data_IF_112486904220
#
_entry.id   IF_112486904220
#
_cell.length_a   1.000
_cell.length_b   1.000
_cell.length_c   1.000
_cell.angle_alpha   90.00
_cell.angle_beta   90.00
_cell.angle_gamma   90.00
#
_symmetry.space_group_name_H-M   'P 1'
#
loop_
_entity.id
_entity.type
_entity.pdbx_description
1 polymer ?
#
# COMPACT_ATOMS: atom_id res chain seq x y z
N UNK A 1 -10.33 -8.81 -28.79
CA UNK A 1 -9.78 -10.20 -29.04
C UNK A 1 -9.35 -10.26 -27.45
N UNK A 2 -9.84 -10.99 -26.66
CA UNK A 2 -9.22 -11.57 -25.74
C UNK A 2 -7.99 -12.85 -25.91
N UNK A 3 -7.24 -12.18 -26.08
CA UNK A 3 -5.92 -13.12 -26.06
C UNK A 3 -6.16 -13.96 -24.76
N UNK A 4 -6.49 -15.38 -24.87
CA UNK A 4 -5.89 -15.68 -23.84
C UNK A 4 -4.67 -16.15 -23.27
N UNK A 5 -4.88 -15.05 -22.14
CA UNK A 5 -3.98 -15.22 -21.56
C UNK A 5 -3.41 -16.21 -20.19
N UNK A 6 -2.53 -17.10 -20.47
CA UNK A 6 -2.41 -18.05 -19.68
C UNK A 6 -1.38 -17.55 -18.36
N UNK A 7 -2.13 -16.44 -17.73
CA UNK A 7 -1.39 -15.53 -16.47
C UNK A 7 -2.04 -15.77 -14.97
N UNK A 8 -1.13 -15.69 -13.89
CA UNK A 8 -2.11 -15.26 -12.57
C UNK A 8 -3.00 -13.54 -13.10
N UNK A 9 -4.00 -13.42 -12.70
CA UNK A 9 -5.18 -12.67 -12.56
C UNK A 9 -4.41 -11.75 -10.78
N UNK A 10 -5.01 -10.32 -11.15
CA UNK A 10 -4.86 -9.60 -10.19
C UNK A 10 -5.02 -10.46 -8.77
N UNK A 11 -5.95 -10.70 -8.79
CA UNK A 11 -6.65 -11.43 -7.50
C UNK A 11 -5.74 -12.49 -6.93
N UNK A 12 -5.18 -13.66 -7.66
CA UNK A 12 -4.25 -15.09 -7.98
C UNK A 12 -3.42 -13.98 -7.05
N UNK A 13 -2.83 -12.81 -8.08
CA UNK A 13 -1.31 -12.33 -7.55
C UNK A 13 -1.60 -12.07 -5.97
N UNK A 14 -2.22 -11.27 -5.63
CA UNK A 14 -2.73 -10.73 -4.06
C UNK A 14 -2.89 -12.23 -3.39
N UNK A 15 -3.36 -13.02 -3.86
CA UNK A 15 -3.89 -14.06 -2.77
C UNK A 15 -2.78 -15.32 -2.46
N UNK A 16 -1.64 -15.28 -3.57
CA UNK A 16 -0.43 -16.17 -3.34
C UNK A 16 0.73 -15.14 -2.73
N UNK A 17 1.10 -13.87 -3.33
CA UNK A 17 2.02 -12.91 -2.31
C UNK A 17 1.56 -12.48 -0.92
N UNK A 18 -0.24 -11.96 -1.01
CA UNK A 18 -0.16 -11.56 0.45
C UNK A 18 -0.90 -11.95 1.37
N UNK A 19 -2.12 -12.99 0.95
CA UNK A 19 -3.24 -13.94 1.57
C UNK A 19 -2.29 -15.06 2.44
N UNK A 20 -1.24 -15.66 1.42
CA UNK A 20 -0.57 -16.71 1.78
C UNK A 20 0.22 -16.53 3.59
N UNK A 21 1.01 -15.73 3.16
CA UNK A 21 2.20 -15.21 3.83
C UNK A 21 1.54 -14.79 5.23
N UNK A 22 0.40 -13.97 4.78
CA UNK A 22 -0.18 -13.39 6.17
C UNK A 22 -1.03 -14.66 6.82
N UNK A 23 -1.66 -15.38 6.27
CA UNK A 23 -2.69 -16.10 7.23
C UNK A 23 -1.29 -17.46 7.58
N UNK A 24 -0.17 -17.53 7.37
CA UNK A 24 0.34 -18.17 7.88
C UNK A 24 1.61 -17.59 9.32
N UNK A 25 1.47 -16.55 8.71
CA UNK A 25 2.67 -15.53 10.22
C UNK A 25 1.18 -15.30 11.04
N UNK A 26 -0.08 -15.04 10.48
CA UNK A 26 -1.67 -15.25 12.10
C UNK A 26 -1.43 -16.31 12.48
N UNK A 27 -1.78 -17.65 12.30
CA UNK A 27 -1.34 -18.55 12.91
C UNK A 27 -0.94 -18.81 13.91
N UNK A 28 0.34 -18.25 13.38
CA UNK A 28 1.65 -18.26 14.25
C UNK A 28 1.51 -17.21 15.40
N UNK A 29 1.02 -16.75 15.29
CA UNK A 29 0.92 -15.64 16.32
C UNK A 29 -0.22 -14.22 16.22
N UNK A 30 -1.72 -15.69 16.38
CA UNK A 30 -3.11 -15.07 16.50
C UNK A 30 -3.55 -14.10 17.45
N UNK A 31 -2.95 -13.48 18.56
CA UNK A 31 -2.92 -12.23 19.33
C UNK A 31 -2.53 -10.61 18.41
N UNK A 32 -2.17 -10.84 17.29
CA UNK A 32 -1.76 -9.50 16.32
C UNK A 32 -2.71 -9.55 15.27
N UNK A 33 -3.78 -10.95 15.13
CA UNK A 33 -4.33 -10.39 13.91
C UNK A 33 -5.75 -9.21 14.29
N UNK A 34 -6.28 -9.39 15.05
CA UNK A 34 -7.29 -7.79 15.27
C UNK A 34 -7.07 -6.08 15.35
N UNK A 35 -5.58 -6.33 15.74
CA UNK A 35 -4.91 -5.30 15.48
C UNK A 35 -4.87 -4.40 14.45
N UNK A 36 -3.83 -5.56 14.07
CA UNK A 36 -3.23 -5.89 12.82
C UNK A 36 -4.62 -5.38 11.50
N UNK A 37 -5.46 -6.26 11.88
CA UNK A 37 -6.46 -6.39 10.72
C UNK A 37 -7.20 -5.17 10.81
N UNK A 38 -7.57 -4.45 11.58
CA UNK A 38 -8.34 -2.90 12.13
C UNK A 38 -7.41 -1.67 11.20
N UNK A 39 -6.22 -2.15 11.58
CA UNK A 39 -5.35 -0.75 10.76
C UNK A 39 -5.21 -1.38 9.15
N UNK A 40 -4.95 -2.43 9.11
CA UNK A 40 -5.04 -2.56 7.37
C UNK A 40 -6.35 -2.26 6.80
N UNK A 41 -7.24 -2.88 7.31
CA UNK A 41 -8.59 -2.38 6.98
C UNK A 41 -9.24 -0.58 6.67
N UNK A 42 -8.70 0.08 7.57
CA UNK A 42 -8.61 1.74 7.66
C UNK A 42 -8.06 2.15 6.94
N UNK A 43 -6.72 1.75 7.21
CA UNK A 43 -5.73 2.65 6.01
C UNK A 43 -5.67 1.93 4.39
N UNK A 44 -6.17 0.61 4.12
CA UNK A 44 -6.35 -0.18 2.68
C UNK A 44 -7.59 0.83 2.42
N UNK A 45 -8.50 0.91 2.92
CA UNK A 45 -9.88 1.02 2.39
C UNK A 45 -9.61 3.02 2.12
N UNK A 46 -8.86 3.18 2.81
CA UNK A 46 -8.45 5.03 2.45
C UNK A 46 -7.37 4.87 1.36
N UNK A 47 -6.51 3.98 1.69
CA UNK A 47 -5.64 3.91 -0.19
C UNK A 47 -6.06 3.83 -1.46
N UNK A 48 -7.36 2.63 -1.40
CA UNK A 48 -8.24 2.35 -2.51
C UNK A 48 -9.27 3.25 -3.10
N UNK A 49 -9.71 4.31 -2.17
CA UNK A 49 -10.09 5.42 -2.40
C UNK A 49 -10.06 6.85 -3.04
N UNK A 50 -8.73 7.19 -2.59
CA UNK A 50 -8.04 8.01 -2.55
C UNK A 50 -6.53 8.12 -4.08
N UNK A 51 -5.93 6.76 -3.58
CA UNK A 51 -4.67 6.70 -4.23
C UNK A 51 -5.15 6.38 -5.60
N UNK A 52 -6.03 5.37 -5.81
CA UNK A 52 -5.95 4.38 -6.75
C UNK A 52 -7.02 5.48 -8.31
N UNK A 53 -8.03 6.29 -7.40
CA UNK A 53 -8.42 6.98 -8.16
C UNK A 53 -8.18 8.44 -8.87
N UNK A 54 -7.14 8.94 -8.06
CA UNK A 54 -6.40 10.19 -8.16
C UNK A 54 -4.91 9.58 -9.13
N UNK A 55 -4.46 8.23 -8.81
CA UNK A 55 -3.64 7.69 -9.64
C UNK A 55 -4.63 7.63 -11.44
N UNK A 56 -5.49 6.98 -10.95
CA UNK A 56 -6.41 7.04 -12.56
C UNK A 56 -6.54 8.40 -13.16
N UNK A 57 -6.67 9.45 -12.50
CA UNK A 57 -6.62 10.49 -13.04
C UNK A 57 -5.54 10.93 -13.84
N UNK A 58 -4.59 10.95 -12.90
CA UNK A 58 -3.06 11.44 -13.55
C UNK A 58 -2.71 10.01 -14.33
N UNK A 59 -3.08 8.97 -14.41
CA UNK A 59 -2.47 8.03 -15.77
C UNK A 59 -1.26 7.62 -15.09
N UNK A 60 -1.37 7.56 -13.74
CA UNK A 60 -0.22 6.79 -12.51
C UNK A 60 0.17 5.28 -12.88
N UNK A 61 -1.21 5.09 -13.17
CA UNK A 61 -1.03 3.49 -13.41
C UNK A 61 -2.67 2.99 -13.57
N UNK A 62 -3.10 1.75 -14.52
CA UNK A 62 -4.00 1.92 -14.67
C UNK A 62 -4.32 -0.57 -15.00
N UNK A 63 -5.08 -0.58 -14.37
CA UNK A 63 -5.24 -2.10 -14.37
C UNK A 63 -6.31 -2.93 -15.11
N UNK A 64 -6.14 -2.81 -16.44
CA UNK A 64 -6.88 -3.26 -17.85
C UNK A 64 -8.06 -4.09 -17.31
N UNK A 65 -7.88 -5.59 -17.09
CA UNK A 65 -8.68 -6.70 -16.87
C UNK A 65 -9.52 -6.73 -15.40
N UNK A 66 -10.26 -5.51 -14.85
CA UNK A 66 -10.65 -5.39 -13.53
C UNK A 66 -11.99 -6.30 -13.85
N UNK A 67 -13.12 -6.68 -13.37
CA UNK A 67 -14.32 -7.54 -13.32
C UNK A 67 -15.62 -6.13 -13.02
N UNK A 68 -15.18 -5.91 -12.41
CA UNK A 68 -16.03 -4.29 -11.92
C UNK A 68 -15.27 -2.90 -11.23
N UNK A 69 -15.95 -1.81 -11.56
CA UNK A 69 -14.63 -0.70 -11.19
C UNK A 69 -16.26 0.12 -10.42
N UNK A 70 -15.25 0.92 -9.52
CA UNK A 70 -16.17 2.00 -9.16
C UNK A 70 -16.30 3.79 -9.06
N UNK A 71 -16.44 4.11 -8.66
CA UNK A 71 -16.19 5.97 -9.09
C UNK A 71 -15.93 5.99 -10.29
N UNK A 72 -16.53 5.95 -11.35
CA UNK A 72 -17.04 6.34 -12.62
C UNK A 72 -15.60 5.19 -12.79
N UNK A 73 -15.99 4.14 -13.47
CA UNK A 73 -15.03 3.39 -13.54
C UNK A 73 -13.52 3.43 -13.07
N UNK A 74 -13.05 4.24 -12.20
CA UNK A 74 -11.62 4.76 -11.96
C UNK A 74 -11.08 3.33 -10.83
N UNK A 75 -11.87 3.17 -10.00
CA UNK A 75 -11.31 1.86 -9.30
C UNK A 75 -11.91 0.37 -9.50
N UNK A 76 -10.73 0.10 -9.26
CA UNK A 76 -11.35 -1.83 -9.80
C UNK A 76 -11.73 -2.34 -8.22
N UNK A 77 -12.21 -3.87 -8.74
CA UNK A 77 -12.83 -4.16 -6.95
C UNK A 77 -11.76 -4.68 -6.56
N UNK A 78 -10.97 -5.77 -7.49
CA UNK A 78 -9.64 -6.44 -7.36
C UNK A 78 -8.40 -5.58 -6.47
N UNK A 79 -8.41 -4.40 -6.56
CA UNK A 79 -7.59 -3.69 -5.76
C UNK A 79 -7.94 -3.20 -4.53
N UNK A 80 -9.38 -3.52 -3.65
CA UNK A 80 -9.55 -3.77 -2.57
C UNK A 80 -8.89 -4.87 -1.67
N UNK A 81 -9.25 -5.96 -2.28
CA UNK A 81 -8.06 -6.85 -1.26
C UNK A 81 -6.97 -7.11 -1.56
N UNK A 82 -6.29 -6.07 -2.54
CA UNK A 82 -4.83 -5.89 -2.78
C UNK A 82 -4.37 -4.68 -1.77
N UNK A 83 -4.90 -3.85 -1.66
CA UNK A 83 -4.28 -2.96 -0.70
C UNK A 83 -4.35 -2.91 0.51
N UNK A 84 -5.58 -3.54 1.41
CA UNK A 84 -5.76 -4.21 2.30
C UNK A 84 -4.84 -5.27 2.77
N UNK A 85 -4.92 -6.14 2.22
CA UNK A 85 -3.58 -7.44 2.69
C UNK A 85 -2.37 -7.23 2.38
N UNK A 86 -2.24 -6.04 1.60
CA UNK A 86 -0.54 -5.78 1.64
C UNK A 86 -0.19 -4.88 2.87
N UNK A 87 -1.12 -3.85 3.41
CA UNK A 87 -0.80 -3.42 4.64
C UNK A 87 -0.84 -4.41 5.57
N UNK A 88 -1.74 -4.98 5.80
CA UNK A 88 -1.71 -6.43 6.28
C UNK A 88 -0.74 -7.38 6.54
N UNK A 89 -0.21 -7.56 5.21
CA UNK A 89 1.45 -8.35 5.33
C UNK A 89 2.47 -7.43 5.86
N UNK A 90 2.56 -6.49 5.27
CA UNK A 90 3.55 -5.59 5.88
C UNK A 90 3.75 -5.48 7.60
N UNK A 91 2.37 -5.50 8.08
CA UNK A 91 2.45 -4.74 9.83
C UNK A 91 3.00 -6.41 10.38
N UNK A 92 1.55 -7.51 9.92
CA UNK A 92 1.97 -8.47 10.40
C UNK A 92 3.38 -9.03 10.41
N UNK A 93 4.05 -8.74 9.19
CA UNK A 93 5.60 -9.31 9.19
C UNK A 93 6.29 -8.57 10.05
N UNK A 94 5.97 -7.26 10.46
CA UNK A 94 6.85 -6.18 11.04
C UNK A 94 6.94 -6.70 12.47
N UNK A 95 5.46 -7.02 12.90
CA UNK A 95 5.28 -7.52 14.92
C UNK A 95 5.52 -8.87 14.37
N UNK A 96 5.39 -9.41 13.86
CA UNK A 96 6.36 -11.06 13.90
C UNK A 96 7.45 -11.01 14.48
N UNK A 97 8.31 -10.56 13.25
CA UNK A 97 10.01 -10.94 12.97
C UNK A 97 10.61 -10.01 14.16
N UNK A 98 10.05 -8.72 14.31
CA UNK A 98 10.66 -7.95 15.38
C UNK A 98 10.32 -7.18 16.54
N UNK A 99 9.10 -7.81 16.58
CA UNK A 99 8.72 -7.21 17.79
C UNK A 99 7.52 -8.66 18.77
N UNK A 100 8.26 -9.89 18.63
CA UNK A 100 8.07 -11.12 19.17
C UNK A 100 7.48 -10.93 20.16
N UNK A 101 6.78 -9.88 21.44
CA UNK A 101 6.88 -10.05 22.98
C UNK A 101 5.93 -10.86 23.34
N UNK A 102 6.13 -11.17 24.42
CA UNK A 102 5.44 -12.33 25.11
C UNK A 102 4.35 -11.29 26.14
N UNK A 103 4.01 -10.28 26.00
CA UNK A 103 3.26 -9.30 26.44
C UNK A 103 2.10 -9.02 26.04
N UNK A 104 0.92 -8.70 26.57
CA UNK A 104 -0.17 -8.69 26.12
C UNK A 104 -0.44 -7.12 25.40
N UNK A 105 -0.94 -7.74 24.26
CA UNK A 105 -1.54 -6.82 23.25
C UNK A 105 -2.81 -6.19 23.12
N UNK A 106 -2.69 -4.81 24.10
CA UNK A 106 -3.78 -3.81 24.28
C UNK A 106 -3.87 -3.11 22.93
N UNK A 107 -4.93 -2.58 22.64
CA UNK A 107 -5.28 -0.99 21.49
C UNK A 107 -4.32 -0.42 22.04
N UNK A 108 -3.77 0.52 21.54
CA UNK A 108 -3.29 1.64 21.44
C UNK A 108 -4.26 2.77 21.60
N UNK A 109 -4.90 3.96 22.58
CA UNK A 109 -6.11 4.65 22.36
C UNK A 109 -5.72 5.56 21.23
N UNK A 110 -4.55 6.02 20.53
CA UNK A 110 -4.53 6.19 19.77
C UNK A 110 -4.79 6.25 18.15
N UNK A 111 -5.52 4.88 18.32
CA UNK A 111 -5.62 3.79 16.85
C UNK A 111 -7.29 5.27 16.52
N UNK A 112 -8.10 5.73 17.45
CA UNK A 112 -9.19 6.68 17.28
C UNK A 112 -8.87 7.77 16.20
N UNK A 113 -7.63 8.55 16.70
CA UNK A 113 -7.10 9.63 15.54
C UNK A 113 -6.50 9.02 14.71
N UNK A 114 -6.40 7.90 14.30
CA UNK A 114 -5.88 7.39 13.28
C UNK A 114 -7.13 6.88 11.76
N UNK A 115 -7.98 6.82 12.69
CA UNK A 115 -9.31 6.35 12.33
C UNK A 115 -10.15 7.61 11.74
N UNK A 116 -10.05 8.60 12.56
CA UNK A 116 -10.23 9.88 12.33
C UNK A 116 -10.11 10.33 11.53
N UNK A 117 -8.29 10.80 11.33
CA UNK A 117 -7.41 11.32 10.25
C UNK A 117 -7.98 10.50 8.63
N UNK A 118 -7.67 9.31 8.68
CA UNK A 118 -8.46 8.72 7.42
C UNK A 118 -10.15 9.00 7.00
N UNK A 119 -10.73 9.13 8.46
CA UNK A 119 -12.21 9.64 7.66
C UNK A 119 -12.15 11.18 7.41
N UNK A 120 -11.54 11.45 7.91
CA UNK A 120 -11.31 12.72 7.31
C UNK A 120 -10.76 13.15 6.04
N UNK A 121 -9.75 12.39 6.06
CA UNK A 121 -9.08 12.71 4.44
C UNK A 121 -10.28 11.75 3.34
N UNK A 122 -11.02 10.80 3.77
CA UNK A 122 -12.27 10.25 2.73
C UNK A 122 -13.20 11.40 2.76
N UNK A 123 -13.49 11.99 3.35
CA UNK A 123 -14.46 13.07 3.75
C UNK A 123 -14.28 14.26 2.50
N UNK A 124 -12.55 14.69 2.92
CA UNK A 124 -12.60 15.81 1.72
C UNK A 124 -12.33 15.40 0.83
N UNK A 125 -12.02 13.94 0.37
CA UNK A 125 -12.13 13.20 -0.88
C UNK A 125 -13.10 12.80 -1.93
N UNK A 126 -14.13 12.91 -0.94
CA UNK A 126 -15.42 12.54 -1.75
C UNK A 126 -16.10 14.38 -1.67
N UNK A 127 -16.01 14.93 -0.64
CA UNK A 127 -16.48 16.37 -0.76
C UNK A 127 -15.93 16.98 -2.65
N UNK A 128 -14.54 16.88 -2.36
CA UNK A 128 -13.33 17.15 -3.48
C UNK A 128 -14.16 16.56 -5.00
N UNK A 129 -14.51 15.25 -4.69
CA UNK A 129 -15.14 14.57 -5.97
C UNK A 129 -16.24 15.07 -6.58
N UNK A 130 -17.04 15.73 -5.95
CA UNK A 130 -18.71 16.03 -5.58
C UNK A 130 -18.24 17.24 -6.41
N UNK A 131 -17.87 17.75 -6.14
CA UNK A 131 -17.82 19.47 -5.76
C UNK A 131 -17.17 20.44 -6.91
N UNK A 132 -15.37 19.58 -7.29
CA UNK A 132 -14.56 20.51 -7.57
C UNK A 132 -13.82 18.99 -8.41
N UNK A 133 -14.58 17.76 -9.30
CA UNK A 133 -13.36 16.79 -9.87
C UNK A 133 -12.22 17.21 -10.08
N UNK A 134 -11.70 18.24 -10.88
CA UNK A 134 -10.65 18.32 -11.26
C UNK A 134 -9.66 18.79 -10.70
N UNK A 135 -9.38 19.22 -9.24
CA UNK A 135 -9.32 19.51 -8.52
C UNK A 135 -8.36 18.65 -7.73
N UNK A 136 -9.02 17.21 -8.21
CA UNK A 136 -8.05 15.82 -7.98
C UNK A 136 -7.13 15.44 -9.01
N UNK A 137 -7.13 16.49 -10.18
CA UNK A 137 -6.19 15.87 -10.85
C UNK A 137 -4.98 16.52 -10.63
N UNK A 138 -3.49 15.66 -9.99
CA UNK A 138 -2.56 15.87 -9.35
C UNK A 138 -1.40 15.76 -10.38
N UNK A 139 -0.72 16.31 -11.21
CA UNK A 139 0.77 16.36 -11.92
C UNK A 139 1.84 15.90 -10.52
N UNK A 140 2.22 14.36 -11.36
CA UNK A 140 3.39 13.87 -10.37
C UNK A 140 2.80 13.25 -8.99
N UNK A 141 1.61 12.85 -8.93
CA UNK A 141 0.78 12.25 -7.91
C UNK A 141 1.54 11.25 -7.32
N UNK A 142 1.86 10.66 -7.50
CA UNK A 142 2.66 9.39 -7.64
C UNK A 142 3.85 9.54 -6.25
N UNK A 143 4.68 11.10 -7.01
CA UNK A 143 5.95 11.09 -6.42
C UNK A 143 5.50 11.99 -4.87
N UNK A 144 4.58 12.94 -5.18
CA UNK A 144 3.90 13.79 -3.71
C UNK A 144 3.17 12.98 -3.25
N UNK A 145 2.47 11.70 -3.37
CA UNK A 145 2.07 10.73 -2.54
C UNK A 145 3.15 10.07 -1.59
N UNK A 146 4.26 9.60 -1.86
CA UNK A 146 5.24 8.69 -1.65
C UNK A 146 6.05 9.55 -0.77
N UNK A 147 6.41 10.93 -0.90
CA UNK A 147 6.32 11.95 -0.09
C UNK A 147 5.86 12.53 1.31
N UNK A 148 4.49 12.22 0.96
CA UNK A 148 3.16 13.04 1.88
C UNK A 148 3.12 12.30 3.17
N UNK A 149 2.89 10.85 2.43
CA UNK A 149 2.06 9.99 3.18
C UNK A 149 2.91 8.25 3.58
N UNK A 150 4.81 8.62 2.48
CA UNK A 150 5.51 7.69 2.95
C UNK A 150 6.68 7.84 4.14
N UNK A 151 7.53 9.33 3.25
CA UNK A 151 8.85 9.68 3.70
C UNK A 151 8.74 10.08 4.71
N UNK A 152 7.95 11.41 4.90
CA UNK A 152 7.60 11.89 5.73
C UNK A 152 7.17 11.45 7.25
N UNK A 153 6.40 10.49 6.95
CA UNK A 153 5.75 10.18 8.32
C UNK A 153 6.90 8.69 8.56
N UNK A 154 7.93 8.55 7.95
CA UNK A 154 8.89 7.69 8.00
C UNK A 154 10.10 8.35 8.69
N UNK A 155 10.54 9.17 8.39
CA UNK A 155 11.29 10.51 8.90
C UNK A 155 10.71 11.24 10.26
N UNK A 156 9.89 11.55 10.23
CA UNK A 156 9.57 11.75 11.78
C UNK A 156 9.41 10.21 12.90
N UNK A 157 9.01 9.22 12.43
CA UNK A 157 9.27 8.01 13.60
C UNK A 157 10.94 8.02 13.89
N UNK A 158 11.97 7.80 12.85
CA UNK A 158 13.13 7.78 12.86
C UNK A 158 14.23 9.14 13.26
N UNK A 159 13.39 10.27 13.93
CA UNK A 159 13.42 10.99 14.95
C UNK A 159 13.35 10.97 16.18
N UNK A 160 12.06 10.34 16.35
CA UNK A 160 11.75 9.65 17.44
C UNK A 160 11.91 8.45 18.08
N UNK A 161 12.11 7.38 17.15
CA UNK A 161 12.62 6.24 17.53
C UNK A 161 13.58 5.70 16.89
N UNK A 162 14.83 6.43 16.82
CA UNK A 162 16.34 5.64 15.61
C UNK A 162 17.11 4.60 16.20
N UNK A 163 16.53 3.80 17.02
CA UNK A 163 16.46 2.29 17.01
C UNK A 163 15.67 1.44 16.34
N UNK A 164 14.88 2.09 15.67
CA UNK A 164 13.85 1.08 14.77
C UNK A 164 14.20 1.40 13.14
N UNK A 165 15.50 2.31 12.76
CA UNK A 165 16.06 1.98 11.63
C UNK A 165 16.54 0.83 11.31
N UNK A 166 17.38 -0.18 12.23
CA UNK A 166 17.88 -1.32 11.38
C UNK A 166 16.42 -2.23 11.40
N UNK A 167 15.82 -2.83 11.92
CA UNK A 167 14.60 -3.15 11.46
C UNK A 167 13.83 -2.78 10.20
N UNK A 168 13.72 -1.64 10.59
CA UNK A 168 13.00 -0.82 9.21
C UNK A 168 13.83 -1.17 7.77
N UNK A 169 15.07 -1.40 7.78
CA UNK A 169 16.09 -1.36 6.39
C UNK A 169 16.04 -2.90 6.64
N UNK A 170 15.99 -3.83 7.28
CA UNK A 170 15.46 -5.26 7.15
C UNK A 170 14.39 -5.63 6.24
N UNK A 171 13.06 -4.79 6.95
CA UNK A 171 11.69 -4.93 6.46
C UNK A 171 12.08 -4.12 4.81
N UNK A 172 12.55 -2.83 4.88
CA UNK A 172 12.55 -3.01 3.44
C UNK A 172 13.43 -3.63 2.27
N UNK A 173 14.43 -3.94 2.84
CA UNK A 173 15.15 -5.04 1.86
C UNK A 173 14.09 -6.73 1.24
N UNK A 174 13.50 -6.54 2.01
CA UNK A 174 12.74 -7.85 2.00
C UNK A 174 11.23 -7.30 1.34
N UNK A 175 10.95 -6.48 1.51
CA UNK A 175 9.65 -6.02 0.77
C UNK A 175 9.90 -5.62 -1.02
N UNK A 176 11.35 -4.67 -0.73
CA UNK A 176 11.65 -4.40 -1.93
C UNK A 176 12.05 -5.38 -2.88
N UNK A 177 12.33 -6.59 -2.68
CA UNK A 177 12.67 -8.00 -3.22
C UNK A 177 10.79 -8.40 -3.83
N UNK A 178 10.37 -8.38 -2.65
CA UNK A 178 8.66 -8.71 -2.91
C UNK A 178 8.11 -8.40 -4.04
N UNK A 179 8.02 -6.56 -4.00
CA UNK A 179 7.79 -5.75 -4.83
C UNK A 179 8.14 -5.70 -5.84
N UNK A 180 9.19 -6.11 -6.43
CA UNK A 180 10.05 -6.22 -7.31
C UNK A 180 9.63 -7.37 -8.12
N UNK A 181 9.37 -8.54 -7.84
CA UNK A 181 9.15 -9.80 -7.76
C UNK A 181 7.66 -9.71 -8.34
N UNK A 182 6.76 -8.86 -7.14
CA UNK A 182 5.17 -8.85 -8.06
C UNK A 182 5.13 -8.15 -9.08
N UNK A 183 6.10 -6.73 -9.18
CA UNK A 183 5.85 -6.23 -10.04
C UNK A 183 6.03 -6.82 -11.62
N UNK A 184 7.29 -7.90 -11.77
CA UNK A 184 7.85 -8.32 -12.83
C UNK A 184 6.07 -9.06 -13.25
N UNK A 185 5.77 -10.47 -12.20
CA UNK A 185 4.42 -10.93 -12.24
C UNK A 185 3.71 -9.77 -13.13
N UNK A 186 3.12 -8.99 -12.55
CA UNK A 186 2.53 -7.95 -12.92
C UNK A 186 2.05 -7.39 -14.27
N UNK A 187 3.33 -6.98 -14.28
CA UNK A 187 3.59 -6.49 -15.64
C UNK A 187 3.77 -7.47 -17.04
N UNK A 188 4.13 -8.30 -16.77
CA UNK A 188 4.04 -9.59 -17.60
C UNK A 188 2.92 -10.56 -17.38
N UNK A 189 1.76 -10.33 -16.83
CA UNK A 189 0.68 -10.68 -17.04
C UNK A 189 -0.19 -9.88 -17.41
N UNK A 190 0.24 -8.53 -17.90
CA UNK A 190 -0.74 -6.95 -18.04
C UNK A 190 -1.59 -7.14 -17.01
N UNK A 191 -1.34 -6.96 -15.93
CA UNK A 191 -2.11 -6.59 -14.93
C UNK A 191 -2.53 -5.49 -14.64
N UNK A 192 -1.09 -4.71 -14.69
CA UNK A 192 -1.40 -3.28 -14.88
C UNK A 192 -0.39 -2.57 -15.45
N UNK A 193 -0.52 -1.14 -16.03
CA UNK A 193 0.52 -0.69 -16.52
C UNK A 193 0.84 1.02 -16.50
N UNK A 194 1.82 1.51 -16.76
CA UNK A 194 2.38 2.62 -16.59
C UNK A 194 1.77 3.48 -17.73
N UNK A 195 0.66 4.36 -17.81
CA UNK A 195 0.27 5.03 -19.00
C UNK A 195 0.69 6.34 -18.86
N UNK A 196 1.10 7.29 -17.65
CA UNK A 196 0.95 8.82 -17.69
C UNK A 196 2.37 9.15 -17.66
N UNK A 197 2.97 10.42 -18.24
CA UNK A 197 3.78 11.32 -18.36
C UNK A 197 4.68 12.02 -16.96
N UNK A 198 3.87 11.22 -16.16
CA UNK A 198 3.90 12.72 -15.01
C UNK A 198 4.79 11.84 -13.69
N UNK A 199 6.07 11.44 -14.62
CA UNK A 199 7.30 10.72 -13.33
C UNK A 199 8.34 11.17 -13.42
N UNK A 200 9.62 11.54 -12.73
CA UNK A 200 10.47 11.80 -12.52
C UNK A 200 11.58 11.01 -13.34
N UNK A 201 11.25 10.04 -14.25
CA UNK A 201 11.83 9.36 -14.87
C UNK A 201 11.45 7.84 -15.57
N UNK A 202 12.15 6.97 -15.74
CA UNK A 202 11.71 5.68 -16.69
C UNK A 202 12.57 4.97 -17.14
N UNK A 203 12.64 3.73 -16.41
CA UNK A 203 13.35 2.79 -17.03
C UNK A 203 13.05 1.05 -17.87
N UNK A 204 13.31 0.27 -18.63
CA UNK A 204 13.05 -0.45 -19.00
C UNK A 204 13.34 -2.31 -18.16
N UNK A 205 11.83 -2.54 -17.35
CA UNK A 205 12.19 -3.29 -16.80
C UNK A 205 11.60 -4.99 -17.54
N UNK A 206 12.53 -5.95 -17.82
CA UNK A 206 12.14 -6.75 -18.43
C UNK A 206 11.49 -6.67 -19.63
N UNK A 207 11.59 -5.68 -20.78
CA UNK A 207 10.98 -5.11 -21.82
C UNK A 207 9.82 -4.25 -21.18
N UNK A 208 9.47 -4.17 -20.41
CA UNK A 208 8.04 -3.38 -20.14
C UNK A 208 8.52 -1.48 -19.32
N UNK A 209 7.81 -0.93 -19.50
CA UNK A 209 7.86 0.74 -19.10
C UNK A 209 8.16 0.52 -17.85
N UNK A 210 8.86 1.17 -16.98
CA UNK A 210 8.53 1.60 -15.13
C UNK A 210 9.02 2.54 -14.95
N UNK A 211 8.68 3.20 -14.00
CA UNK A 211 8.51 4.85 -13.66
C UNK A 211 9.70 4.22 -12.28
N UNK A 212 10.50 5.58 -11.96
CA UNK A 212 11.69 5.28 -10.81
C UNK A 212 10.78 5.63 -10.08
N UNK A 213 9.47 6.41 -10.00
CA UNK A 213 8.45 6.42 -8.72
C UNK A 213 8.33 5.75 -8.12
N UNK A 214 8.00 4.43 -9.03
CA UNK A 214 7.66 3.39 -8.72
C UNK A 214 8.45 2.92 -7.73
N UNK A 215 9.52 2.70 -8.04
CA UNK A 215 11.38 2.03 -7.18
C UNK A 215 10.73 2.54 -5.66
N UNK A 216 11.59 4.01 -6.20
CA UNK A 216 11.08 5.05 -4.81
C UNK A 216 10.01 4.79 -3.66
N UNK A 217 9.14 5.09 -4.33
CA UNK A 217 7.70 4.89 -4.01
C UNK A 217 7.30 4.11 -3.16
N UNK A 218 7.33 3.08 -4.02
CA UNK A 218 6.36 1.30 -3.93
C UNK A 218 7.30 0.60 -3.64
N UNK A 219 8.71 0.44 -4.10
CA UNK A 219 9.79 -0.71 -3.58
C UNK A 219 10.24 -0.30 -2.48
N UNK A 220 10.83 1.22 -2.27
CA UNK A 220 11.41 1.47 -1.20
C UNK A 220 10.84 2.47 0.17
N UNK A 221 9.29 2.76 -0.19
CA UNK A 221 9.25 3.67 0.79
C UNK A 221 7.74 2.75 1.80
N UNK A 222 6.94 2.50 0.73
CA UNK A 222 5.90 1.87 1.24
C UNK A 222 5.89 1.27 2.55
N UNK A 223 6.76 -0.36 2.20
CA UNK A 223 6.19 -1.22 3.09
C UNK A 223 7.00 -0.03 5.36
N UNK A 224 7.94 0.56 4.91
CA UNK A 224 8.54 1.41 5.94
C UNK A 224 7.53 2.51 5.97
N UNK A 225 6.90 2.67 5.25
CA UNK A 225 6.20 4.36 5.85
C UNK A 225 4.75 3.59 6.46
N UNK A 226 3.89 2.86 5.56
CA UNK A 226 2.87 1.95 6.45
C UNK A 226 3.16 1.61 8.16
N UNK A 227 4.43 0.88 8.33
CA UNK A 227 5.04 0.77 9.11
C UNK A 227 5.25 2.04 10.33
N UNK A 228 5.35 3.42 9.49
CA UNK A 228 5.48 4.38 10.46
C UNK A 228 4.55 4.92 11.88
N UNK A 229 3.33 5.01 10.04
CA UNK A 229 2.23 4.92 10.56
C UNK A 229 1.20 3.95 11.83
N UNK A 230 1.44 2.94 11.43
CA UNK A 230 1.16 1.63 12.63
C UNK A 230 2.39 1.91 14.01
N UNK A 231 3.61 2.50 13.79
CA UNK A 231 3.78 2.92 14.90
C UNK A 231 3.82 3.77 15.61
N UNK A 232 3.12 4.63 15.14
CA UNK A 232 2.59 6.20 15.75
C UNK A 232 1.54 5.91 16.46
N UNK A 233 0.15 4.93 15.86
CA UNK A 233 -0.69 5.00 15.92
C UNK A 233 -1.54 3.93 17.00
N UNK A 234 -1.31 2.69 16.41
CA UNK A 234 -1.95 1.27 16.30
C UNK A 234 -1.20 0.72 17.17
N UNK A 235 0.80 0.58 17.43
CA UNK A 235 1.74 -0.52 18.00
C UNK A 235 1.17 0.27 19.33
N UNK A 236 0.96 -0.47 20.53
CA UNK A 236 1.98 -0.34 21.81
C UNK A 236 2.76 -1.20 22.12
N UNK A 237 4.08 -0.07 22.62
CA UNK A 237 5.29 -0.61 23.47
C UNK A 237 5.35 -0.05 24.26
N UNK A 238 5.15 -1.28 25.21
CA UNK A 238 5.55 -0.49 26.84
C UNK A 238 6.99 -0.70 27.16
#
# INVERSE_FOLDING_TARGET
VVSDVYGLSLLQSTLLFFAFPSIYLSLRNPRLVKTTLIFSLVMGITMLFIFDHMAYLDASWYIPGSMWRFLRDSIPIEDGPWTVLLVYYVVITWEYFFFSSKKRYVFHPNIIWFVAFCASLLIIFFVTYIVAPHALVIPYFYLKLGILFEMIPLSILLVRKPKLIRPLLFLTVYFFFVAALGEFIALTNNQWYFAGEHYIGEIQYFGHRLPWDEILVWWLLAAPGMVAWYESFAARRD
#
